data_IF_264297076246
#
_entry.id   IF_264297076246
#
_cell.length_a   1.000
_cell.length_b   1.000
_cell.length_c   1.000
_cell.angle_alpha   90.00
_cell.angle_beta   90.00
_cell.angle_gamma   90.00
#
_symmetry.space_group_name_H-M   'P 1'
#
loop_
_entity.id
_entity.type
_entity.pdbx_description
1 polymer ?
#
# COMPACT_ATOMS: atom_id res chain seq x y z
N UNK A 1 -3.70 -4.06 -7.28
CA UNK A 1 -4.11 -3.83 -8.51
C UNK A 1 -2.97 -2.86 -9.46
N UNK A 2 -2.85 -3.20 -10.47
CA UNK A 2 -1.74 -2.65 -10.90
C UNK A 2 -2.85 -1.89 -12.07
N UNK A 3 -3.44 -0.78 -12.61
CA UNK A 3 -3.68 -0.10 -13.94
C UNK A 3 -3.59 1.14 -14.38
N UNK A 4 -3.23 1.30 -15.20
CA UNK A 4 -3.01 2.77 -15.91
C UNK A 4 -4.76 3.75 -16.40
N UNK A 5 -4.51 4.59 -16.35
CA UNK A 5 -5.53 5.97 -16.53
C UNK A 5 -6.01 6.16 -17.93
N UNK A 6 -4.43 5.66 -18.87
CA UNK A 6 -4.30 6.71 -19.89
C UNK A 6 -3.30 6.00 -20.73
N UNK A 7 -2.63 5.05 -20.20
CA UNK A 7 -1.96 3.81 -20.59
C UNK A 7 -0.50 4.83 -20.42
N UNK A 8 -0.72 6.24 -19.61
CA UNK A 8 0.89 6.62 -19.23
C UNK A 8 0.73 6.77 -18.12
N UNK A 9 -0.49 7.31 -17.30
CA UNK A 9 -0.37 7.44 -15.74
C UNK A 9 -0.76 6.09 -14.71
N UNK A 10 0.28 5.23 -14.37
CA UNK A 10 0.47 4.15 -13.07
C UNK A 10 -0.34 3.92 -11.86
N UNK A 11 -1.94 3.85 -11.51
CA UNK A 11 -2.05 3.72 -10.54
C UNK A 11 -2.10 2.32 -10.35
N UNK A 12 -1.91 2.51 -8.20
CA UNK A 12 -1.64 0.92 -8.50
C UNK A 12 -2.32 1.32 -6.62
N UNK A 13 -3.06 0.32 -6.47
CA UNK A 13 -3.47 -0.30 -4.99
C UNK A 13 -2.99 -1.55 -4.57
N UNK A 14 -2.88 -1.42 -2.86
CA UNK A 14 -1.47 -2.42 -2.93
C UNK A 14 -2.12 -2.77 -1.10
N UNK A 15 -2.23 -3.58 -0.64
CA UNK A 15 -2.89 -3.73 0.68
C UNK A 15 -1.20 -4.68 1.82
N UNK A 16 -1.01 -3.81 2.41
CA UNK A 16 -0.02 -4.24 3.29
C UNK A 16 -0.22 -5.02 4.42
N UNK A 17 -0.06 -5.89 5.05
CA UNK A 17 -0.41 -6.55 6.14
C UNK A 17 1.03 -6.16 6.69
N UNK A 18 1.04 -5.79 8.54
CA UNK A 18 1.83 -5.39 9.07
C UNK A 18 1.68 -5.92 10.85
N UNK A 19 2.58 -6.05 11.53
CA UNK A 19 2.23 -6.40 12.95
C UNK A 19 1.33 -5.96 13.35
N UNK A 20 0.72 -6.53 14.20
CA UNK A 20 -1.20 -5.78 15.46
C UNK A 20 -0.37 -4.71 16.31
N UNK A 21 1.19 -5.25 16.65
CA UNK A 21 1.81 -4.07 17.80
C UNK A 21 2.36 -2.88 17.00
N UNK A 22 2.37 -2.56 15.84
CA UNK A 22 2.95 -1.81 15.32
C UNK A 22 2.57 0.17 15.77
N UNK A 23 3.75 0.80 15.94
CA UNK A 23 3.40 2.02 16.34
C UNK A 23 2.87 2.52 15.58
N UNK A 24 2.18 3.78 15.79
CA UNK A 24 1.98 4.84 14.87
C UNK A 24 3.26 5.54 13.95
N UNK A 25 4.04 5.62 14.56
CA UNK A 25 5.67 5.94 13.84
C UNK A 25 5.96 5.06 12.99
N UNK A 26 5.81 3.62 13.70
CA UNK A 26 5.87 2.60 12.26
C UNK A 26 5.41 2.49 11.24
N UNK A 27 3.76 2.82 11.58
CA UNK A 27 3.28 2.99 10.08
C UNK A 27 3.87 3.83 9.42
N UNK A 28 4.10 5.13 10.02
CA UNK A 28 4.33 6.05 9.10
C UNK A 28 5.56 5.53 8.19
N UNK A 29 6.60 5.60 9.11
CA UNK A 29 7.58 4.37 8.33
C UNK A 29 7.74 3.94 7.17
N UNK A 30 6.39 2.78 7.55
CA UNK A 30 6.27 1.78 6.76
C UNK A 30 5.86 2.63 5.29
N UNK A 31 4.84 3.26 5.80
CA UNK A 31 4.01 3.83 3.95
C UNK A 31 5.14 4.99 3.89
N UNK A 32 5.90 5.59 4.18
CA UNK A 32 6.82 6.25 3.84
C UNK A 32 7.91 5.30 2.74
N UNK A 33 8.74 4.46 3.30
CA UNK A 33 9.32 3.37 2.04
C UNK A 33 8.65 2.67 1.30
N UNK A 34 7.12 2.14 1.51
CA UNK A 34 6.82 1.66 0.94
C UNK A 34 6.62 2.46 -0.75
N UNK A 35 6.27 3.64 0.00
CA UNK A 35 5.63 4.54 -1.60
C UNK A 35 6.95 5.06 -2.25
N UNK A 36 8.26 5.30 -1.73
CA UNK A 36 9.43 5.64 -1.99
C UNK A 36 9.88 4.31 -3.17
N UNK A 37 9.56 2.77 -2.26
CA UNK A 37 9.81 2.09 -3.61
C UNK A 37 9.10 2.10 -4.63
N UNK A 38 7.64 1.93 -4.55
CA UNK A 38 6.84 2.13 -5.59
C UNK A 38 7.42 3.18 -6.46
N UNK A 39 7.40 4.46 -6.34
CA UNK A 39 7.64 5.51 -7.05
C UNK A 39 8.86 4.79 -8.03
N UNK A 40 10.27 4.47 -7.58
CA UNK A 40 10.97 4.06 -8.44
C UNK A 40 10.51 2.99 -9.52
N UNK A 41 9.38 2.00 -9.21
CA UNK A 41 8.61 1.74 -10.83
C UNK A 41 8.21 2.26 -11.57
N UNK A 42 7.80 3.38 -11.61
CA UNK A 42 7.39 4.17 -12.35
C UNK A 42 5.55 3.94 -12.37
N UNK A 43 5.25 4.24 -11.06
CA UNK A 43 3.58 4.34 -10.38
C UNK A 43 3.75 6.27 -10.10
N UNK A 44 2.67 6.33 -10.87
CA UNK A 44 2.24 7.96 -10.51
C UNK A 44 1.42 8.26 -8.99
N UNK A 45 0.70 7.33 -8.92
CA UNK A 45 -0.61 7.59 -7.62
C UNK A 45 -0.49 5.79 -6.91
N UNK A 46 0.36 5.46 -6.07
CA UNK A 46 -0.09 4.49 -5.68
C UNK A 46 -0.96 4.64 -4.16
N UNK A 47 -1.56 4.23 -3.62
CA UNK A 47 -2.62 3.56 -2.90
C UNK A 47 -2.54 2.56 -2.24
N UNK A 48 -1.75 2.96 -0.43
CA UNK A 48 -1.21 1.86 -0.01
C UNK A 48 -2.25 1.78 1.00
N UNK A 49 -3.02 0.95 1.58
CA UNK A 49 -3.99 -0.02 2.74
C UNK A 49 -2.98 -0.56 3.78
N UNK A 50 -2.92 -0.03 5.01
CA UNK A 50 -2.57 -0.70 6.16
C UNK A 50 -3.69 -1.70 6.63
N UNK A 51 -2.70 -3.19 6.68
CA UNK A 51 -4.21 -4.04 7.43
C UNK A 51 -3.13 -4.58 8.63
N UNK A 52 -3.60 -4.75 9.74
CA UNK A 52 -2.73 -5.45 11.01
C UNK A 52 -2.88 -6.91 10.87
N UNK A 53 -1.91 -7.99 11.44
CA UNK A 53 -2.31 -9.38 11.89
C UNK A 53 -3.49 -9.43 12.13
N UNK A 54 -4.00 -10.87 11.96
CA UNK A 54 -5.08 -11.31 12.77
C UNK A 54 -6.16 -10.00 12.48
N UNK A 55 -5.94 -8.98 11.55
CA UNK A 55 -7.62 -8.37 10.90
C UNK A 55 -8.00 -9.84 9.83
N UNK A 56 -9.48 -10.07 10.36
CA UNK A 56 -9.82 -10.88 8.99
C UNK A 56 -10.23 -9.86 8.27
N UNK A 57 -9.52 -9.97 7.27
CA UNK A 57 -10.12 -9.24 5.89
C UNK A 57 -11.37 -10.23 5.03
N UNK A 58 -12.54 -9.33 6.22
CA UNK A 58 -13.59 -10.30 5.30
C UNK A 58 -14.51 -8.64 3.99
N UNK A 59 -13.76 -8.54 3.02
CA UNK A 59 -13.70 -7.75 2.17
C UNK A 59 -13.15 -9.18 1.08
N UNK A 60 -13.41 -10.10 1.13
CA UNK A 60 -13.06 -11.10 -0.38
C UNK A 60 -14.53 -11.63 -0.14
N UNK A 61 -15.82 -10.77 -0.94
CA UNK A 61 -17.14 -11.44 -1.35
C UNK A 61 -17.78 -10.69 -2.27
#
# INVERSE_FOLDING_TARGET
>A
HVWSLDGTYNILSIHLVVNADVTVADQIEIRTKANRIIRSYGVDHPTIALEFDGEDCSLCC
#
